data_IF_119591372430
#
_entry.id   IF_119591372430
#
_cell.length_a   1.000
_cell.length_b   1.000
_cell.length_c   1.000
_cell.angle_alpha   90.00
_cell.angle_beta   90.00
_cell.angle_gamma   90.00
#
_symmetry.space_group_name_H-M   'P 1'
#
loop_
_entity.id
_entity.type
_entity.pdbx_description
1 polymer ?
#
# COMPACT_ATOMS: atom_id res chain seq x y z
N UNK A 1 3.61 -26.40 -4.42
CA UNK A 1 4.53 -24.81 -4.44
C UNK A 1 3.82 -24.07 -5.21
N UNK A 2 3.00 -22.98 -4.74
CA UNK A 2 2.08 -21.97 -5.63
C UNK A 2 3.13 -21.01 -5.55
N UNK A 3 3.01 -19.88 -6.68
CA UNK A 3 4.49 -18.66 -6.70
C UNK A 3 3.53 -17.67 -5.68
N UNK A 4 4.89 -17.44 -4.57
CA UNK A 4 4.43 -15.91 -3.70
C UNK A 4 3.28 -15.40 -3.85
N UNK A 5 2.05 -15.37 -3.59
CA UNK A 5 0.99 -14.56 -3.77
C UNK A 5 1.66 -13.07 -3.28
N UNK A 6 1.99 -12.47 -4.74
CA UNK A 6 2.48 -10.90 -4.46
C UNK A 6 1.36 -10.16 -3.35
N UNK A 7 1.73 -9.95 -2.30
CA UNK A 7 0.94 -9.59 -0.98
C UNK A 7 0.58 -8.16 -0.87
N UNK A 8 0.17 -7.37 -0.90
CA UNK A 8 -0.50 -5.77 -0.57
C UNK A 8 0.99 -5.47 -0.15
N UNK A 9 1.45 -5.45 0.65
CA UNK A 9 2.82 -5.13 1.43
C UNK A 9 3.74 -5.23 0.22
N UNK A 10 4.16 -5.86 -0.73
CA UNK A 10 5.08 -5.94 -1.66
C UNK A 10 4.46 -5.29 -2.74
N UNK A 11 3.47 -5.25 -3.30
CA UNK A 11 2.94 -3.85 -4.02
C UNK A 11 3.25 -2.63 -3.12
N UNK A 12 2.59 -2.20 -2.09
CA UNK A 12 3.39 -1.32 -1.23
C UNK A 12 4.71 -0.48 -1.34
N UNK A 13 5.28 -1.98 -0.66
CA UNK A 13 7.19 -1.76 -1.02
C UNK A 13 7.82 -1.41 -2.19
N UNK A 14 7.08 -2.25 -3.06
CA UNK A 14 7.11 -1.88 -5.01
C UNK A 14 6.79 -0.38 -5.62
N UNK A 15 5.96 0.29 -4.88
CA UNK A 15 5.35 1.63 -5.08
C UNK A 15 6.50 2.70 -4.69
N UNK A 16 6.57 2.00 -3.06
CA UNK A 16 7.63 2.65 -2.06
C UNK A 16 9.36 3.00 -2.46
N UNK A 17 9.55 1.95 -2.88
CA UNK A 17 11.13 1.66 -3.70
C UNK A 17 11.05 2.17 -5.09
N UNK A 18 9.98 2.51 -5.84
CA UNK A 18 10.23 2.58 -6.98
C UNK A 18 10.31 1.36 -7.86
N UNK A 19 9.59 0.95 -8.76
CA UNK A 19 9.92 -0.11 -9.49
C UNK A 19 11.06 -0.64 -10.21
N UNK A 20 11.90 -1.03 -9.84
CA UNK A 20 13.45 -1.07 -10.31
C UNK A 20 13.31 -2.79 -10.24
N UNK A 21 13.04 -3.29 -11.92
CA UNK A 21 13.31 -4.67 -12.29
C UNK A 21 14.84 -4.43 -12.91
N UNK A 22 15.90 -4.11 -12.43
CA UNK A 22 17.18 -4.12 -12.99
C UNK A 22 18.31 -4.45 -12.13
N UNK A 23 19.26 -5.30 -12.64
CA UNK A 23 20.26 -6.03 -11.82
C UNK A 23 21.00 -5.19 -11.20
N UNK A 24 21.45 -5.37 -9.85
CA UNK A 24 22.36 -4.67 -9.10
C UNK A 24 23.75 -3.74 -9.28
N UNK A 25 23.43 -2.39 -9.43
CA UNK A 25 24.80 -1.59 -9.60
C UNK A 25 24.58 -0.83 -8.86
N UNK A 26 25.83 -1.15 -7.76
CA UNK A 26 25.99 -0.84 -6.57
C UNK A 26 26.92 0.73 -7.28
N UNK A 27 25.56 2.09 -6.64
CA UNK A 27 26.22 3.16 -6.09
C UNK A 27 24.96 4.24 -5.93
N UNK A 28 24.00 3.50 -6.21
CA UNK A 28 22.41 4.99 -6.29
C UNK A 28 21.44 4.82 -4.84
N UNK A 29 21.91 4.77 -3.71
CA UNK A 29 21.25 4.95 -2.12
C UNK A 29 20.67 6.14 -2.55
N UNK A 30 20.71 7.29 -2.87
CA UNK A 30 20.13 8.84 -3.29
C UNK A 30 18.56 8.67 -3.81
N UNK A 31 18.18 7.88 -4.62
CA UNK A 31 17.25 8.29 -5.79
C UNK A 31 15.97 7.64 -5.48
N UNK A 32 15.65 6.40 -4.80
CA UNK A 32 14.48 5.84 -4.99
C UNK A 32 13.45 6.28 -4.34
N UNK A 33 13.22 7.60 -4.33
CA UNK A 33 11.98 8.23 -4.00
C UNK A 33 12.08 9.46 -5.02
N UNK A 34 12.76 9.36 -6.39
CA UNK A 34 12.83 10.26 -7.28
C UNK A 34 11.78 10.33 -8.41
N UNK A 35 11.14 9.01 -8.50
CA UNK A 35 10.59 8.40 -9.29
C UNK A 35 9.09 8.89 -9.13
N UNK A 36 8.72 9.34 -8.34
CA UNK A 36 7.12 9.34 -7.52
C UNK A 36 7.18 10.53 -6.81
N UNK A 37 7.89 12.00 -6.76
CA UNK A 37 7.67 13.14 -5.92
C UNK A 37 6.66 13.57 -5.92
N UNK A 38 5.36 13.52 -6.55
CA UNK A 38 4.07 14.05 -6.28
C UNK A 38 3.19 13.03 -6.03
N UNK A 39 3.48 11.99 -5.47
CA UNK A 39 2.34 10.42 -5.44
C UNK A 39 2.56 11.18 -4.00
N UNK A 40 1.10 11.50 -3.50
CA UNK A 40 0.62 11.80 -2.39
C UNK A 40 -0.41 10.41 -1.61
N UNK A 41 -1.52 10.27 -2.47
CA UNK A 41 -2.80 9.50 -2.69
C UNK A 41 -2.28 8.04 -3.45
N UNK A 42 -2.12 6.88 -2.22
CA UNK A 42 -2.66 5.59 -2.86
C UNK A 42 -3.85 5.19 -2.08
N UNK A 43 -4.55 4.23 -3.80
CA UNK A 43 -5.68 3.64 -3.38
C UNK A 43 -5.34 2.18 -3.46
N UNK A 44 -6.16 1.33 -2.27
CA UNK A 44 -5.61 -0.05 -2.69
C UNK A 44 -7.09 -0.70 -2.78
N UNK A 45 -7.52 -1.80 -4.04
CA UNK A 45 -8.34 -2.75 -3.98
C UNK A 45 -7.62 -4.11 -3.53
N UNK A 46 -7.68 -4.96 -2.65
CA UNK A 46 -7.50 -6.31 -1.85
C UNK A 46 -8.66 -7.87 -2.55
N UNK A 47 -8.46 -8.11 -3.32
CA UNK A 47 -9.21 -9.75 -3.31
C UNK A 47 -8.25 -10.45 -2.68
N UNK A 48 -8.65 -11.16 -1.52
CA UNK A 48 -7.76 -12.02 -1.15
C UNK A 48 -7.96 -12.63 0.34
N UNK A 49 -7.73 -13.52 1.26
CA UNK A 49 -7.50 -13.93 2.64
C UNK A 49 -6.12 -13.59 2.98
N UNK A 50 -6.10 -11.96 3.69
CA UNK A 50 -4.70 -11.37 3.80
C UNK A 50 -5.41 -10.99 5.39
N UNK A 51 -4.10 -11.27 6.16
CA UNK A 51 -4.26 -10.82 7.42
C UNK A 51 -4.22 -9.07 7.76
N UNK A 52 -5.02 -8.97 7.54
CA UNK A 52 -5.67 -7.45 7.54
C UNK A 52 -5.03 -6.41 8.88
N UNK A 53 -5.24 -6.84 10.46
CA UNK A 53 -4.28 -6.46 10.93
C UNK A 53 -2.36 -6.43 10.56
N UNK A 54 -2.35 -6.93 10.57
CA UNK A 54 -0.28 -7.44 10.19
C UNK A 54 -0.04 -6.48 8.86
N UNK A 55 -0.94 -6.61 7.78
CA UNK A 55 -0.55 -5.92 6.89
C UNK A 55 -0.83 -4.49 6.80
N UNK A 56 -1.59 -3.91 7.61
CA UNK A 56 -1.63 -2.50 8.18
C UNK A 56 -0.43 -2.33 8.60
N UNK A 57 -0.34 -3.08 9.66
CA UNK A 57 1.18 -3.20 10.55
C UNK A 57 2.49 -2.30 9.74
N UNK A 58 2.96 -3.43 8.50
CA UNK A 58 3.58 -3.55 7.69
C UNK A 58 3.58 -1.94 6.66
N UNK A 59 2.41 -1.99 6.34
CA UNK A 59 2.04 -0.55 5.78
C UNK A 59 2.60 0.48 6.38
N UNK A 60 2.19 0.74 8.01
CA UNK A 60 2.60 1.90 9.01
C UNK A 60 4.12 1.81 8.82
N UNK A 61 4.82 0.83 9.12
CA UNK A 61 6.50 0.38 9.03
C UNK A 61 6.87 0.98 8.17
N UNK A 62 6.35 0.86 6.56
CA UNK A 62 6.56 1.35 5.51
C UNK A 62 6.38 2.65 5.15
N UNK A 63 5.70 3.36 5.62
CA UNK A 63 5.48 4.92 5.37
C UNK A 63 6.13 5.47 6.42
N UNK A 64 6.24 5.11 8.01
CA UNK A 64 7.28 5.83 8.32
C UNK A 64 9.26 5.62 7.86
N UNK A 65 9.28 4.47 7.39
CA UNK A 65 10.45 4.44 6.95
C UNK A 65 10.67 5.10 5.47
N UNK A 66 9.55 5.68 4.64
CA UNK A 66 9.65 6.90 3.60
C UNK A 66 10.24 8.00 4.42
N UNK A 67 11.16 8.92 3.52
CA UNK A 67 11.08 10.49 3.67
C UNK A 67 9.65 11.40 2.53
N UNK A 68 9.40 10.85 1.89
CA UNK A 68 8.16 11.60 1.72
C UNK A 68 6.68 11.38 1.99
N UNK A 69 6.23 12.21 1.99
CA UNK A 69 4.80 12.32 2.20
C UNK A 69 3.80 12.13 1.88
N UNK A 70 3.09 10.73 1.66
CA UNK A 70 1.96 9.95 1.01
C UNK A 70 1.13 10.36 2.34
N UNK A 71 0.60 11.12 1.53
CA UNK A 71 -0.36 12.21 2.75
C UNK A 71 -1.86 11.25 2.99
N UNK A 72 -2.08 10.65 1.97
CA UNK A 72 -3.53 9.55 1.77
C UNK A 72 -3.58 8.30 1.65
N UNK A 73 -4.23 7.21 2.30
CA UNK A 73 -4.46 6.10 1.82
C UNK A 73 -5.69 5.58 1.95
N UNK A 74 -6.33 4.99 0.41
CA UNK A 74 -7.67 4.84 0.54
C UNK A 74 -7.82 3.50 0.52
N UNK A 75 -8.67 3.11 1.41
CA UNK A 75 -9.19 1.21 1.74
C UNK A 75 -10.34 1.05 1.81
N UNK A 76 -10.80 0.15 1.70
CA UNK A 76 -11.94 -0.58 1.67
C UNK A 76 -12.45 -0.97 2.99
N UNK A 77 -13.86 -0.06 3.46
CA UNK A 77 -14.59 -0.16 4.72
C UNK A 77 -13.82 -1.94 5.12
N UNK A 78 -14.70 -2.81 4.34
CA UNK A 78 -14.40 -4.53 4.47
C UNK A 78 -12.87 -4.56 5.51
N UNK A 79 -11.90 -3.88 4.48
CA UNK A 79 -10.27 -4.76 5.01
C UNK A 79 -10.50 -3.50 6.40
N UNK A 80 -10.50 -1.93 6.42
CA UNK A 80 -10.35 -1.16 7.91
C UNK A 80 -11.37 -1.79 9.05
N UNK A 81 -12.72 -2.77 8.85
CA UNK A 81 -13.22 -2.97 9.70
C UNK A 81 -12.51 -4.72 9.86
N UNK A 82 -12.03 -5.42 9.41
CA UNK A 82 -11.23 -6.55 9.42
C UNK A 82 -10.06 -6.20 10.28
N UNK A 83 -9.17 -5.18 10.19
CA UNK A 83 -7.91 -5.05 10.88
C UNK A 83 -7.96 -4.44 12.55
N UNK A 84 -9.32 -4.14 12.86
CA UNK A 84 -9.85 -3.56 13.98
C UNK A 84 -9.33 -1.84 13.87
N UNK A 85 -9.97 -1.53 15.29
CA UNK A 85 -10.01 -0.07 15.10
C UNK A 85 -8.66 0.43 15.83
N UNK A 86 -7.78 0.11 16.68
CA UNK A 86 -6.00 -0.19 17.19
C UNK A 86 -4.88 -0.41 15.68
N UNK A 87 -5.06 -1.21 15.06
CA UNK A 87 -4.35 -1.29 13.75
C UNK A 87 -4.66 0.02 12.62
N UNK A 88 -6.27 0.42 12.55
CA UNK A 88 -6.68 1.81 11.93
C UNK A 88 -5.99 3.01 12.54
N UNK A 89 -6.50 2.87 13.78
CA UNK A 89 -6.18 4.12 14.54
C UNK A 89 -4.43 4.39 14.61
N UNK A 90 -3.61 3.53 15.08
CA UNK A 90 -2.13 3.77 14.20
C UNK A 90 -2.02 3.74 13.08
N UNK A 91 -2.12 3.18 11.93
CA UNK A 91 -1.96 4.02 10.76
C UNK A 91 -2.53 5.05 10.77
N UNK A 92 -3.39 5.85 11.34
CA UNK A 92 -3.92 7.26 11.01
C UNK A 92 -3.06 8.08 11.15
N UNK A 93 -1.51 7.68 12.58
CA UNK A 93 -0.86 8.61 13.19
C UNK A 93 0.14 8.69 11.95
N UNK A 94 -0.02 8.04 10.47
CA UNK A 94 1.61 8.67 9.67
C UNK A 94 0.45 8.59 8.01
N UNK A 95 -0.80 8.55 8.30
CA UNK A 95 -1.41 9.17 6.71
C UNK A 95 -2.79 8.91 6.92
N UNK A 96 -3.36 10.19 6.31
CA UNK A 96 -4.80 10.20 6.02
C UNK A 96 -5.51 8.66 5.66
N UNK A 97 -6.56 8.10 5.97
CA UNK A 97 -7.53 7.06 5.80
C UNK A 97 -8.57 7.77 5.37
N UNK A 98 -8.68 7.19 3.98
CA UNK A 98 -10.66 7.11 3.39
C UNK A 98 -10.89 6.39 2.97
N UNK A 99 -11.85 6.03 2.67
CA UNK A 99 -12.71 4.70 2.47
C UNK A 99 -12.93 5.27 0.80
N UNK A 100 -12.28 3.91 0.07
CA UNK A 100 -12.04 3.20 -1.19
C UNK A 100 -13.37 2.20 -1.48
N UNK A 101 -14.21 2.40 -2.75
CA UNK A 101 -15.29 1.76 -3.32
C UNK A 101 -14.77 1.71 -4.63
N UNK A 102 -14.84 0.53 -5.63
CA UNK A 102 -15.09 0.05 -6.50
C UNK A 102 -16.19 0.17 -7.54
N UNK A 103 -16.60 0.78 -7.34
CA UNK A 103 -18.27 1.29 -8.04
C UNK A 103 -18.46 1.71 -9.52
N UNK A 104 -17.19 0.34 -10.05
CA UNK A 104 -16.96 0.61 -11.41
C UNK A 104 -18.29 -0.76 -11.75
N UNK A 105 -19.72 -0.15 -12.98
CA UNK A 105 -20.56 -0.89 -13.15
C UNK A 105 -19.68 -2.16 -13.97
N UNK A 106 -20.01 -3.07 -13.65
CA UNK A 106 -19.83 -4.53 -14.29
C UNK A 106 -20.47 -4.65 -15.68
N UNK A 107 -19.70 -3.80 -16.86
CA UNK A 107 -20.61 -3.29 -17.64
C UNK A 107 -20.52 -4.77 -18.72
N UNK A 108 -19.78 -6.08 -18.43
CA UNK A 108 -19.69 -7.02 -19.30
C UNK A 108 -20.74 -8.33 -18.46
N UNK A 109 -21.37 -8.10 -17.16
CA UNK A 109 -22.05 -9.35 -16.65
C UNK A 109 -23.30 -9.57 -17.38
N UNK A 110 -23.46 -10.32 -18.45
CA UNK A 110 -24.13 -11.15 -18.90
C UNK A 110 -24.73 -12.27 -18.51
#
# INVERSE_FOLDING_TARGET
MLPDECDIVDIFAAVLKGIGNGEEDEDDEADQWQRWPKLRTIAVSASGNWDAPAALGNIGILLEACRQPISKLMLPKSLTSQAGIEAVAELRNFVELEDFSVDWATPFLN
#
